data_IF_980519145404
#
_entry.id   IF_980519145404
#
_cell.length_a   1.000
_cell.length_b   1.000
_cell.length_c   1.000
_cell.angle_alpha   90.00
_cell.angle_beta   90.00
_cell.angle_gamma   90.00
#
_symmetry.space_group_name_H-M   'P 1'
#
loop_
_entity.id
_entity.type
_entity.pdbx_description
1 polymer ?
#
# COMPACT_ATOMS: atom_id res chain seq x y z
N UNK A 1 15.77 6.28 10.75
CA UNK A 1 16.20 5.22 10.34
C UNK A 1 15.18 4.24 9.53
N UNK A 2 14.52 3.86 10.12
CA UNK A 2 13.30 2.66 9.90
C UNK A 2 12.62 3.59 8.94
N UNK A 3 12.07 4.45 8.79
CA UNK A 3 10.90 5.53 8.02
C UNK A 3 11.97 5.11 6.88
N UNK A 4 13.00 5.78 6.73
CA UNK A 4 14.00 5.85 5.21
C UNK A 4 13.74 3.86 4.54
N UNK A 5 13.83 3.25 5.47
CA UNK A 5 14.08 2.08 4.69
C UNK A 5 12.74 1.73 4.19
N UNK A 6 11.51 1.92 5.08
CA UNK A 6 10.29 1.39 4.43
C UNK A 6 9.85 2.33 3.17
N UNK A 7 10.47 3.79 2.89
CA UNK A 7 10.34 4.39 1.98
C UNK A 7 10.86 3.95 0.76
N UNK A 8 12.40 3.44 1.25
CA UNK A 8 13.11 3.02 0.04
C UNK A 8 12.58 1.52 -0.56
N UNK A 9 12.25 0.62 0.35
CA UNK A 9 11.25 -0.26 0.06
C UNK A 9 10.10 -0.21 -1.08
N UNK A 10 8.82 0.87 -0.46
CA UNK A 10 7.98 1.48 -1.08
C UNK A 10 8.44 1.78 -2.84
N UNK A 11 9.11 2.46 -2.90
CA UNK A 11 9.91 2.48 -3.96
C UNK A 11 9.92 1.48 -5.24
N UNK A 12 11.05 0.62 -4.92
CA UNK A 12 11.42 -0.79 -5.48
C UNK A 12 9.80 -1.43 -6.05
N UNK A 13 8.70 -1.36 -4.98
CA UNK A 13 7.62 -2.05 -5.74
C UNK A 13 7.06 -1.26 -6.36
N UNK A 14 7.31 0.30 -6.76
CA UNK A 14 6.68 1.07 -7.02
C UNK A 14 7.22 0.61 -8.69
N UNK A 15 8.40 0.58 -8.94
CA UNK A 15 9.17 0.00 -9.98
C UNK A 15 8.88 -1.34 -10.13
N UNK A 16 9.07 -1.92 -9.63
CA UNK A 16 7.92 -3.62 -10.52
C UNK A 16 6.73 -3.52 -10.47
N UNK A 17 6.33 -2.26 -10.14
CA UNK A 17 4.33 -2.30 -10.60
C UNK A 17 4.45 -2.37 -11.67
N UNK A 18 5.07 -1.68 -12.76
CA UNK A 18 5.03 -1.01 -14.17
C UNK A 18 5.21 -2.20 -14.88
N UNK A 19 6.05 -3.01 -14.27
CA UNK A 19 6.34 -4.13 -15.42
C UNK A 19 4.90 -5.74 -15.08
N UNK A 20 4.13 -5.17 -14.06
CA UNK A 20 3.36 -6.22 -14.23
C UNK A 20 2.16 -6.21 -15.20
N UNK A 21 1.48 -7.23 -15.79
CA UNK A 21 0.70 -7.14 -16.88
C UNK A 21 -0.45 -8.05 -16.19
N UNK A 22 -0.31 -9.06 -15.30
CA UNK A 22 -1.19 -9.82 -14.70
C UNK A 22 -2.13 -8.70 -14.29
N UNK A 23 -3.64 -8.83 -14.19
CA UNK A 23 -4.38 -7.89 -13.63
C UNK A 23 -4.48 -8.39 -11.80
N UNK A 24 -4.65 -9.67 -11.65
CA UNK A 24 -4.18 -10.29 -10.21
C UNK A 24 -3.29 -9.88 -9.72
N UNK A 25 -1.76 -9.61 -10.34
CA UNK A 25 -0.58 -9.82 -9.63
C UNK A 25 -0.68 -8.22 -9.14
N UNK A 26 -1.27 -7.08 -10.37
CA UNK A 26 -1.44 -5.66 -10.05
C UNK A 26 -1.64 -5.13 -8.94
N UNK A 27 -3.11 -6.18 -8.25
CA UNK A 27 -4.16 -5.63 -7.37
C UNK A 27 -3.51 -6.37 -6.18
N UNK A 28 -2.32 -7.19 -6.11
CA UNK A 28 -1.76 -8.00 -4.69
C UNK A 28 -0.85 -7.32 -4.22
N UNK A 29 -0.27 -6.40 -5.78
CA UNK A 29 0.83 -5.44 -5.35
C UNK A 29 0.44 -4.26 -4.91
N UNK A 30 -0.54 -3.82 -5.35
CA UNK A 30 -1.62 -2.18 -4.64
C UNK A 30 -1.99 -2.40 -3.00
N UNK A 31 -2.08 -4.03 -3.09
CA UNK A 31 -2.48 -3.87 -1.22
C UNK A 31 -1.35 -4.13 -0.25
N UNK A 32 -0.05 -4.63 -0.74
CA UNK A 32 0.89 -4.51 -0.58
C UNK A 32 1.59 -3.21 -0.30
N UNK A 33 1.26 -2.18 -0.94
CA UNK A 33 1.51 -0.74 -1.30
C UNK A 33 1.06 0.23 -0.37
N UNK A 34 -0.64 -0.25 -0.08
CA UNK A 34 -1.39 0.18 0.78
C UNK A 34 -1.18 0.13 2.23
N UNK A 35 -0.63 -0.79 2.40
CA UNK A 35 0.19 -1.28 3.92
C UNK A 35 1.42 -0.41 4.02
N UNK A 36 2.57 -0.46 3.32
CA UNK A 36 3.59 0.11 3.72
C UNK A 36 3.43 2.05 3.57
N UNK A 37 2.33 2.20 2.56
CA UNK A 37 1.97 3.80 2.86
C UNK A 37 1.10 4.45 3.90
N UNK A 38 0.62 2.87 4.60
CA UNK A 38 -0.19 2.55 5.73
C UNK A 38 0.75 3.53 6.95
N UNK A 39 1.50 2.24 7.30
CA UNK A 39 2.89 2.29 8.23
C UNK A 39 3.45 3.72 7.94
N UNK A 40 3.99 4.13 6.85
CA UNK A 40 4.43 5.60 6.66
C UNK A 40 3.85 7.02 7.34
N UNK A 41 2.52 6.77 7.18
CA UNK A 41 1.54 7.72 7.12
C UNK A 41 1.45 7.74 8.86
N UNK A 42 1.02 6.67 9.34
CA UNK A 42 0.96 6.54 11.04
C UNK A 42 2.17 6.78 11.53
N UNK A 43 3.41 6.96 11.25
CA UNK A 43 4.35 6.98 12.01
C UNK A 43 4.82 8.64 11.43
N UNK A 44 4.05 9.60 10.77
CA UNK A 44 4.27 10.62 10.33
C UNK A 44 3.15 11.43 11.03
N UNK A 45 2.23 10.86 11.31
CA UNK A 45 1.10 12.02 12.56
C UNK A 45 0.74 10.96 14.13
N UNK A 46 0.68 12.27 14.90
CA UNK A 46 0.27 11.81 16.16
C UNK A 46 -0.71 10.63 16.96
N UNK A 47 -1.83 10.37 15.62
CA UNK A 47 -2.77 9.37 15.65
C UNK A 47 -2.68 8.62 14.71
N UNK A 48 -2.68 6.63 14.83
CA UNK A 48 -3.24 6.24 13.81
C UNK A 48 -4.44 5.92 13.17
N UNK A 49 -5.62 6.78 13.67
CA UNK A 49 -6.91 6.99 13.01
C UNK A 49 -6.92 7.37 11.35
N UNK A 50 -5.64 8.26 10.83
CA UNK A 50 -6.01 8.13 9.24
C UNK A 50 -5.44 7.04 8.54
N UNK A 51 -4.08 6.53 9.32
CA UNK A 51 -3.86 5.49 8.71
C UNK A 51 -4.47 4.17 8.79
N UNK A 52 -5.29 3.81 9.56
CA UNK A 52 -6.58 3.16 9.48
C UNK A 52 -7.52 3.18 9.17
N UNK A 53 -8.11 4.29 8.99
CA UNK A 53 -8.76 4.66 7.57
C UNK A 53 -8.71 4.34 6.26
N UNK A 54 -7.28 4.80 5.78
CA UNK A 54 -6.84 4.56 4.83
C UNK A 54 -6.83 3.29 4.20
N UNK A 55 -5.91 2.02 5.37
CA UNK A 55 -5.75 1.23 5.09
C UNK A 55 -7.20 0.25 4.76
N UNK A 56 -8.37 0.35 6.09
CA UNK A 56 -9.78 -0.16 5.54
C UNK A 56 -10.31 0.22 3.92
N UNK A 57 -9.99 1.77 3.67
CA UNK A 57 -11.16 1.93 2.74
C UNK A 57 -10.49 1.32 1.14
N UNK A 58 -9.10 1.19 1.11
CA UNK A 58 -7.99 0.64 -0.04
C UNK A 58 -8.21 -0.58 -0.13
N UNK A 59 -8.37 -1.58 1.42
CA UNK A 59 -8.21 -2.96 1.08
C UNK A 59 -9.73 -3.09 0.62
N UNK A 60 -11.22 -2.63 1.22
CA UNK A 60 -12.06 -3.06 1.04
C UNK A 60 -12.07 -2.39 -0.60
N UNK A 61 -12.20 -1.55 -0.98
CA UNK A 61 -11.83 -1.26 -2.66
C UNK A 61 -11.30 -2.08 -3.72
N UNK A 62 -10.47 -2.33 -3.09
CA UNK A 62 -9.49 -3.55 -3.56
C UNK A 62 -9.93 -4.87 -3.53
N UNK A 63 -10.44 -5.81 -2.77
CA UNK A 63 -11.06 -6.54 -2.45
C UNK A 63 -12.66 -6.50 -3.38
N UNK A 64 -13.47 -5.51 -3.68
CA UNK A 64 -14.78 -5.51 -4.28
C UNK A 64 -13.98 -5.62 -5.96
N UNK A 65 -13.01 -4.83 -6.25
CA UNK A 65 -12.24 -5.15 -7.79
C UNK A 65 -12.17 -6.07 -7.89
N UNK A 66 -11.56 -6.86 -6.88
CA UNK A 66 -10.83 -8.52 -7.04
C UNK A 66 -11.85 -9.34 -7.83
N UNK A 67 -13.20 -9.41 -7.34
CA UNK A 67 -14.36 -10.27 -7.29
C UNK A 67 -15.25 -9.45 -8.60
N UNK A 68 -14.92 -8.56 -9.23
CA UNK A 68 -15.17 -7.95 -9.93
C UNK A 68 -14.56 -7.98 -11.40
#
# INVERSE_FOLDING_TARGET
MIKLMIMTLSNVINFNFIKLSHPMSMMMFIIIQTFLVGIISGTMMESFWFSYILFLTYLGGMMVLFIY
#
